data_IF_242596587712
#
_entry.id   IF_242596587712
#
_cell.length_a   1.000
_cell.length_b   1.000
_cell.length_c   1.000
_cell.angle_alpha   90.00
_cell.angle_beta   90.00
_cell.angle_gamma   90.00
#
_symmetry.space_group_name_H-M   'P 1'
#
loop_
_entity.id
_entity.type
_entity.pdbx_description
1 polymer ?
#
# COMPACT_ATOMS: atom_id res chain seq x y z
N UNK A 1 -5.47 28.49 -26.07
CA UNK A 1 -6.13 27.22 -26.53
C UNK A 1 -5.36 25.62 -26.12
N UNK A 2 -5.05 25.47 -24.91
CA UNK A 2 -6.26 24.75 -24.44
C UNK A 2 -5.32 23.24 -24.54
N UNK A 3 -4.19 22.75 -23.37
CA UNK A 3 -4.05 21.43 -23.66
C UNK A 3 -3.68 21.29 -22.31
N UNK A 4 -4.88 21.03 -21.39
CA UNK A 4 -5.20 20.46 -19.51
C UNK A 4 -5.67 19.66 -19.81
N UNK A 5 -5.72 18.46 -20.18
CA UNK A 5 -6.50 17.16 -20.05
C UNK A 5 -5.37 15.99 -19.84
N UNK A 6 -4.37 15.34 -18.91
CA UNK A 6 -3.95 14.77 -18.97
C UNK A 6 -4.33 14.60 -17.14
N UNK A 7 -4.40 15.89 -16.60
CA UNK A 7 -4.30 15.75 -14.59
C UNK A 7 -5.64 15.37 -14.04
N UNK A 8 -6.80 15.51 -14.27
CA UNK A 8 -8.00 15.30 -13.97
C UNK A 8 -8.50 13.99 -14.01
N UNK A 9 -8.18 13.08 -14.41
CA UNK A 9 -8.37 11.14 -14.47
C UNK A 9 -7.99 10.79 -13.49
N UNK A 10 -6.38 11.24 -12.68
CA UNK A 10 -5.61 10.54 -11.83
C UNK A 10 -6.12 11.02 -10.37
N UNK A 11 -6.55 12.40 -10.43
CA UNK A 11 -7.22 13.01 -8.98
C UNK A 11 -8.19 12.39 -8.51
N UNK A 12 -9.03 11.91 -9.17
CA UNK A 12 -10.00 11.01 -8.35
C UNK A 12 -10.30 9.49 -8.01
N UNK A 13 -8.64 9.01 -7.94
CA UNK A 13 -8.62 8.01 -7.52
C UNK A 13 -8.20 7.98 -5.84
N UNK A 14 -7.88 9.36 -5.48
CA UNK A 14 -7.41 9.44 -4.02
C UNK A 14 -8.46 9.35 -3.14
N UNK A 15 -9.75 8.92 -3.54
CA UNK A 15 -10.78 9.11 -2.91
C UNK A 15 -12.22 8.26 -2.97
N UNK A 16 -11.56 7.25 -2.96
CA UNK A 16 -12.05 5.83 -3.22
C UNK A 16 -11.91 5.10 -1.98
N UNK A 17 -13.20 5.29 -1.42
CA UNK A 17 -13.82 4.82 -0.03
C UNK A 17 -13.77 3.28 -0.09
N UNK A 18 -13.22 2.93 0.98
CA UNK A 18 -12.67 1.32 1.37
C UNK A 18 -13.90 0.83 1.51
N UNK A 19 -14.54 -0.05 0.55
CA UNK A 19 -15.70 -0.82 0.99
C UNK A 19 -15.80 -1.90 1.80
N UNK A 20 -17.30 -2.06 2.33
CA UNK A 20 -16.84 -1.98 3.84
C UNK A 20 -17.01 -3.67 4.16
N UNK A 21 -17.06 -4.71 3.37
CA UNK A 21 -16.44 -5.59 2.84
C UNK A 21 -14.92 -6.27 2.93
N UNK A 22 -14.09 -5.16 3.21
CA UNK A 22 -12.91 -4.66 2.79
C UNK A 22 -12.11 -4.18 3.90
N UNK A 23 -13.05 -3.68 4.68
CA UNK A 23 -12.59 -2.55 6.09
C UNK A 23 -10.73 -2.80 6.43
N UNK A 24 -11.29 -4.23 6.74
CA UNK A 24 -9.68 -4.63 6.86
C UNK A 24 -8.37 -4.16 6.27
N UNK A 25 -8.37 -4.03 5.28
CA UNK A 25 -7.59 -3.07 4.52
C UNK A 25 -6.93 -1.72 4.55
N UNK A 26 -8.04 -1.40 5.09
CA UNK A 26 -8.12 0.50 5.60
C UNK A 26 -6.87 0.72 5.99
N UNK A 27 -6.45 -0.14 7.12
CA UNK A 27 -5.31 0.91 7.77
C UNK A 27 -3.98 0.63 6.89
N UNK A 28 -4.12 -0.40 6.46
CA UNK A 28 -2.83 -0.66 5.59
C UNK A 28 -2.60 0.45 4.32
N UNK A 29 -3.58 1.00 3.96
CA UNK A 29 -4.01 2.05 3.36
C UNK A 29 -3.48 3.15 3.41
N UNK A 30 -4.12 3.53 5.01
CA UNK A 30 -3.92 4.96 5.30
C UNK A 30 -2.51 5.27 5.76
N UNK A 31 -1.28 4.17 6.12
CA UNK A 31 0.21 3.94 6.37
C UNK A 31 0.83 3.84 4.73
N UNK A 32 0.11 3.44 4.11
CA UNK A 32 0.66 4.05 2.27
C UNK A 32 0.74 5.64 2.09
N UNK A 33 -0.32 5.96 2.48
CA UNK A 33 -0.61 7.03 2.28
C UNK A 33 0.50 7.82 2.93
N UNK A 34 0.85 7.88 4.23
CA UNK A 34 1.20 8.53 5.72
C UNK A 34 2.63 8.03 4.94
N UNK A 35 3.34 7.08 4.63
CA UNK A 35 4.80 6.60 3.87
C UNK A 35 5.30 7.46 2.77
N UNK A 36 4.24 7.58 1.72
CA UNK A 36 4.25 8.23 0.50
C UNK A 36 5.88 9.30 0.14
N UNK A 37 5.32 10.44 1.34
CA UNK A 37 6.35 11.54 0.82
C UNK A 37 7.71 11.26 1.46
N UNK A 38 8.06 9.96 2.32
CA UNK A 38 9.13 9.77 2.88
C UNK A 38 9.63 8.46 2.11
N UNK A 39 9.21 7.42 1.40
CA UNK A 39 9.75 6.54 0.66
C UNK A 39 8.57 6.11 -0.28
N UNK A 40 8.31 6.87 -1.45
CA UNK A 40 7.33 6.03 -2.81
C UNK A 40 7.15 4.79 -2.75
N UNK A 41 8.35 4.25 -2.63
CA UNK A 41 8.69 2.50 -3.11
C UNK A 41 8.16 1.74 -2.12
N UNK A 42 8.26 2.19 -0.79
CA UNK A 42 7.46 1.60 0.25
C UNK A 42 5.91 2.02 0.60
N UNK A 43 5.76 2.74 -0.39
CA UNK A 43 4.42 3.30 -0.06
C UNK A 43 3.47 2.61 -1.23
N UNK A 44 4.37 2.49 -2.47
CA UNK A 44 3.28 1.18 -3.38
C UNK A 44 3.56 -0.25 -2.55
N UNK A 45 4.80 -1.01 -2.11
CA UNK A 45 4.34 -2.05 -1.48
C UNK A 45 3.53 -2.01 -0.49
N UNK A 46 2.92 -1.09 0.03
CA UNK A 46 1.81 -1.12 1.06
C UNK A 46 0.46 -1.41 0.85
N UNK A 47 0.65 -0.37 -0.66
CA UNK A 47 -0.91 -0.91 -1.50
C UNK A 47 -0.58 -1.93 -2.28
N UNK A 48 0.02 -2.35 -2.70
CA UNK A 48 0.14 -3.80 -3.59
C UNK A 48 0.05 -4.87 -2.44
N UNK A 49 0.28 -5.14 -0.81
CA UNK A 49 -0.09 -5.92 -0.08
C UNK A 49 -1.81 -5.20 0.13
N UNK A 50 -2.39 -4.74 0.32
CA UNK A 50 -3.27 -4.02 0.53
C UNK A 50 -4.59 -5.09 -0.33
N UNK A 51 -4.20 -4.77 -1.69
CA UNK A 51 -4.89 -5.08 -3.60
C UNK A 51 -4.35 -7.03 -3.08
N UNK A 52 -2.95 -7.75 -2.62
CA UNK A 52 -3.76 -8.73 -2.43
C UNK A 52 -4.71 -9.53 -1.00
N UNK A 53 -4.55 -8.71 -0.38
CA UNK A 53 -5.20 -9.12 0.97
C UNK A 53 -6.70 -9.05 0.14
N UNK A 54 -7.44 -7.82 -0.55
CA UNK A 54 -8.45 -7.50 -0.94
C UNK A 54 -8.96 -8.50 -1.47
N UNK A 55 -7.93 -9.31 -2.55
CA UNK A 55 -8.32 -10.75 -3.43
C UNK A 55 -8.36 -11.68 -2.79
N UNK A 56 -7.43 -11.97 -1.28
CA UNK A 56 -8.00 -13.23 -0.46
C UNK A 56 -9.67 -12.81 0.43
N UNK A 57 -9.66 -11.86 0.52
CA UNK A 57 -10.71 -11.42 1.45
C UNK A 57 -12.50 -11.19 0.82
N UNK A 58 -12.14 -11.38 -0.92
CA UNK A 58 -12.88 -11.67 -1.67
C UNK A 58 -12.60 -11.99 -3.12
N UNK A 59 -12.14 -13.02 -3.38
CA UNK A 59 -11.67 -13.77 -4.51
C UNK A 59 -13.00 -14.23 -5.60
N UNK A 60 -14.19 -13.75 -5.64
CA UNK A 60 -14.74 -13.69 -6.31
C UNK A 60 -15.37 -12.50 -7.07
N UNK A 61 -14.83 -11.07 -6.21
CA UNK A 61 -15.36 -9.71 -6.27
C UNK A 61 -16.44 -9.98 -6.12
N UNK A 62 -17.77 -10.32 -5.32
CA UNK A 62 -18.50 -10.11 -5.61
C UNK A 62 -19.18 -8.88 -4.28
N UNK A 63 -18.74 -8.28 -3.51
CA UNK A 63 -19.36 -7.63 -2.70
C UNK A 63 -19.32 -6.36 -3.56
N UNK A 64 -20.31 -5.44 -3.26
CA UNK A 64 -20.88 -4.01 -3.35
C UNK A 64 -19.40 -3.33 -3.61
N UNK A 65 -19.28 -2.46 -4.80
CA UNK A 65 -17.71 -1.71 -5.28
C UNK A 65 -16.94 -2.52 -5.20
N UNK A 66 -16.51 -3.75 -4.69
CA UNK A 66 -15.42 -4.79 -4.00
C UNK A 66 -14.81 -4.51 -5.96
N UNK A 67 -15.32 -5.04 -6.87
CA UNK A 67 -15.14 -4.53 -8.47
C UNK A 67 -14.17 -3.46 -8.69
N UNK A 68 -15.17 -2.45 -8.58
CA UNK A 68 -14.80 -0.78 -9.30
C UNK A 68 -13.04 -0.64 -8.45
N UNK A 69 -13.40 -0.67 -7.09
CA UNK A 69 -12.32 -0.71 -6.05
C UNK A 69 -10.89 -1.25 -6.19
N UNK A 70 -10.68 -3.01 -6.67
CA UNK A 70 -9.87 -3.29 -6.79
C UNK A 70 -9.21 -2.86 -8.43
N UNK A 71 -10.24 -2.82 -9.11
CA UNK A 71 -9.81 -2.02 -10.61
C UNK A 71 -9.24 -1.11 -10.85
N UNK A 72 -9.37 0.33 -9.79
CA UNK A 72 -8.91 1.56 -9.50
C UNK A 72 -7.73 1.33 -8.59
N UNK A 73 -7.49 0.54 -7.89
CA UNK A 73 -6.72 -0.07 -6.61
C UNK A 73 -5.36 -0.08 -7.88
N UNK A 74 -5.74 -1.28 -8.71
CA UNK A 74 -4.95 -1.80 -9.22
C UNK A 74 -4.60 -0.79 -10.45
N UNK A 75 -5.08 0.04 -11.27
CA UNK A 75 -4.43 0.97 -12.01
C UNK A 75 -3.45 1.91 -11.54
N UNK A 76 -3.99 2.21 -10.17
CA UNK A 76 -2.93 2.76 -9.42
C UNK A 76 -1.43 2.03 -9.20
N UNK A 77 -1.58 0.81 -8.86
CA UNK A 77 -0.29 0.24 -8.70
C UNK A 77 0.49 0.13 -10.71
N UNK A 78 -0.09 -0.13 -11.09
CA UNK A 78 0.64 -0.04 -12.42
C UNK A 78 0.97 1.12 -12.72
N UNK A 79 0.82 2.61 -12.53
CA UNK A 79 1.40 3.59 -12.93
C UNK A 79 2.60 3.82 -11.39
N UNK A 80 2.03 3.78 -10.12
CA UNK A 80 3.06 3.89 -9.37
C UNK A 80 3.94 2.78 -9.04
N UNK A 81 4.42 1.50 -9.93
CA UNK A 81 5.22 0.68 -10.21
C UNK A 81 5.97 1.55 -10.89
N UNK A 82 6.09 1.85 -12.10
CA UNK A 82 7.07 2.54 -12.70
C UNK A 82 7.41 3.48 -12.56
N UNK A 83 7.28 4.41 -12.02
CA UNK A 83 7.78 5.92 -11.37
C UNK A 83 8.01 5.42 -9.90
N UNK A 84 7.96 4.41 -9.05
CA UNK A 84 8.78 4.29 -7.84
C UNK A 84 9.51 3.53 -8.10
N UNK A 85 9.90 2.30 -9.03
CA UNK A 85 11.07 1.51 -9.37
C UNK A 85 12.26 2.67 -10.31
N UNK A 86 11.84 3.47 -10.72
CA UNK A 86 13.00 4.82 -11.48
C UNK A 86 13.24 5.66 -10.32
N UNK A 87 13.30 5.37 -8.82
CA UNK A 87 13.71 5.96 -8.06
C UNK A 87 14.66 5.11 -6.79
N UNK A 88 14.24 3.79 -7.20
CA UNK A 88 14.63 2.77 -6.04
C UNK A 88 16.27 2.56 -6.77
N UNK A 89 16.90 2.36 -5.71
CA UNK A 89 18.44 1.64 -6.16
C UNK A 89 18.38 0.04 -5.32
N UNK A 90 17.18 -0.30 -5.13
CA UNK A 90 17.60 -1.80 -4.21
C UNK A 90 16.22 -2.65 -4.21
N UNK A 91 16.26 -3.78 -3.88
CA UNK A 91 15.40 -4.88 -4.50
C UNK A 91 14.07 -4.33 -3.10
N UNK A 92 12.92 -4.29 -3.46
CA UNK A 92 12.05 -4.38 -2.42
C UNK A 92 11.93 -4.66 -1.13
N UNK A 93 12.35 -5.73 -0.91
CA UNK A 93 12.81 -6.77 0.71
C UNK A 93 13.93 -5.97 1.11
N UNK A 94 14.63 -5.25 0.49
CA UNK A 94 15.78 -4.59 0.87
C UNK A 94 15.25 -2.86 1.22
N UNK A 95 14.27 -2.36 0.57
CA UNK A 95 13.92 -1.21 0.47
C UNK A 95 13.07 -1.02 1.78
N UNK A 96 12.23 -2.02 1.67
CA UNK A 96 10.80 -2.60 3.21
C UNK A 96 11.97 -2.93 4.10
N UNK A 97 12.79 -3.59 4.40
CA UNK A 97 13.43 -3.82 5.70
C UNK A 97 14.21 -2.87 6.11
N UNK A 98 14.99 -1.93 5.24
CA UNK A 98 15.69 -0.38 5.40
C UNK A 98 14.56 0.71 5.84
N UNK A 99 13.69 0.81 5.60
CA UNK A 99 12.42 1.54 5.98
C UNK A 99 12.22 1.59 7.29
N UNK A 100 12.01 0.05 7.50
CA UNK A 100 11.10 -0.63 8.70
C UNK A 100 12.08 -0.24 10.01
N UNK A 101 13.54 -0.82 9.73
CA UNK A 101 14.55 -0.05 10.77
C UNK A 101 14.06 0.97 10.90
N UNK A 102 14.67 1.85 9.92
CA UNK A 102 14.58 3.35 10.29
C UNK A 102 13.35 4.30 11.38
N UNK A 103 12.29 3.31 10.70
CA UNK A 103 10.79 3.95 11.21
C UNK A 103 11.09 3.20 13.16
N UNK A 104 11.35 1.89 13.14
CA UNK A 104 11.50 1.41 14.63
C UNK A 104 11.90 2.18 15.17
N UNK A 105 13.47 2.33 14.93
CA UNK A 105 14.86 3.27 15.73
C UNK A 105 14.01 4.98 15.90
N UNK A 106 13.17 5.54 15.14
CA UNK A 106 12.87 6.95 15.27
C UNK A 106 11.88 6.92 15.98
N UNK A 107 10.60 5.97 15.76
CA UNK A 107 9.18 6.33 16.39
C UNK A 107 9.05 5.18 17.86
N UNK A 108 9.41 4.54 16.97
CA UNK A 108 9.11 3.18 18.81
C UNK A 108 10.34 3.26 19.88
N UNK A 109 11.64 3.32 18.89
CA UNK A 109 12.65 3.20 20.62
C UNK A 109 12.92 4.25 20.77
N UNK A 110 12.88 5.47 20.45
CA UNK A 110 12.15 7.15 21.04
C UNK A 110 10.83 6.74 22.30
N UNK A 111 9.87 6.36 21.89
CA UNK A 111 8.93 6.11 22.76
C UNK A 111 9.56 5.31 24.10
N UNK A 112 10.18 4.38 23.86
CA UNK A 112 10.73 3.57 25.05
C UNK A 112 11.87 4.51 25.82
N UNK A 113 11.97 5.35 25.42
CA UNK A 113 13.20 6.29 25.95
C UNK A 113 12.56 7.65 26.64
N UNK A 114 11.58 7.88 25.85
CA UNK A 114 10.73 9.08 26.64
C UNK A 114 9.81 8.79 27.88
N UNK A 115 10.04 8.98 28.83
CA UNK A 115 9.80 8.23 30.17
C UNK A 115 8.51 8.93 30.55
N UNK A 116 8.05 10.53 30.44
CA UNK A 116 7.13 11.36 30.72
C UNK A 116 6.74 12.32 29.86
N UNK A 117 6.57 12.10 28.76
CA UNK A 117 6.22 13.34 27.51
C UNK A 117 5.92 12.47 26.49
N UNK A 118 4.43 11.73 26.29
CA UNK A 118 4.02 11.12 25.32
C UNK A 118 2.32 10.81 25.35
N UNK A 119 2.05 11.87 24.16
CA UNK A 119 0.47 11.45 23.35
C UNK A 119 0.01 9.86 23.56
N UNK A 120 -0.83 9.76 24.26
CA UNK A 120 -1.20 7.84 23.49
C UNK A 120 -1.84 7.86 22.61
N UNK A 121 -2.65 8.79 22.14
CA UNK A 121 -2.80 8.25 20.85
C UNK A 121 -1.77 8.29 19.67
N UNK A 122 -0.75 9.33 19.90
CA UNK A 122 0.37 9.00 19.19
C UNK A 122 1.33 7.65 19.49
N UNK A 123 1.47 7.34 20.59
CA UNK A 123 2.16 6.08 20.78
C UNK A 123 1.27 5.19 19.97
N UNK A 124 -0.13 4.82 20.09
CA UNK A 124 -0.94 3.47 19.58
C UNK A 124 -0.49 3.93 17.89
N UNK A 125 -0.73 5.01 17.14
CA UNK A 125 -0.19 5.46 15.98
C UNK A 125 0.66 4.77 15.39
N UNK A 126 1.83 4.87 16.37
CA UNK A 126 3.17 4.30 15.78
C UNK A 126 3.54 3.18 15.84
N UNK A 127 2.62 2.07 16.54
CA UNK A 127 2.45 0.91 16.88
C UNK A 127 1.61 0.05 15.58
N UNK A 128 0.25 1.08 15.16
CA UNK A 128 -0.31 0.41 14.60
C UNK A 128 0.40 0.53 12.91
N UNK A 129 1.31 1.85 12.86
CA UNK A 129 1.91 1.86 11.80
C UNK A 129 3.13 0.74 11.41
N UNK A 130 4.02 0.59 12.82
CA UNK A 130 4.77 -0.24 12.65
C UNK A 130 4.30 -1.87 12.65
N UNK A 131 2.90 -2.14 12.88
CA UNK A 131 2.60 -3.77 12.99
C UNK A 131 2.30 -3.75 11.33
N UNK A 132 1.48 -3.00 10.20
CA UNK A 132 1.50 -2.74 9.08
C UNK A 132 2.71 -3.05 8.61
N UNK A 133 3.25 -2.27 8.88
CA UNK A 133 5.02 -2.24 8.09
C UNK A 133 5.43 -3.76 8.48
N UNK A 134 5.44 -4.21 9.66
CA UNK A 134 6.03 -5.50 9.38
C UNK A 134 5.40 -6.58 8.52
N UNK A 135 4.13 -6.54 8.59
CA UNK A 135 3.01 -7.33 7.47
C UNK A 135 3.67 -7.63 6.29
N UNK A 136 3.63 -5.99 5.40
CA UNK A 136 4.32 -6.06 4.78
C UNK A 136 5.32 -6.40 4.41
N UNK A 137 6.66 -6.33 5.59
CA UNK A 137 7.86 -6.89 5.19
C UNK A 137 7.74 -8.16 5.20
N UNK A 138 6.99 -8.87 6.18
CA UNK A 138 6.81 -10.33 6.01
C UNK A 138 6.54 -10.81 4.40
N UNK A 139 5.43 -10.29 3.84
CA UNK A 139 4.96 -10.60 2.60
C UNK A 139 6.07 -10.71 1.86
N UNK A 140 6.98 -9.36 1.54
CA UNK A 140 7.85 -9.22 0.61
C UNK A 140 8.47 -9.79 0.14
N UNK A 141 9.07 -10.71 1.56
CA UNK A 141 9.98 -11.61 1.58
C UNK A 141 9.47 -12.97 1.38
N UNK A 142 8.31 -13.31 1.64
CA UNK A 142 7.99 -14.94 0.95
C UNK A 142 7.86 -14.89 -0.16
N UNK A 143 7.74 -13.65 -0.58
CA UNK A 143 7.26 -13.55 -2.58
C UNK A 143 7.75 -12.62 -2.87
N UNK A 144 8.29 -12.93 -3.98
CA UNK A 144 8.61 -11.20 -4.76
C UNK A 144 7.44 -10.93 -5.97
N UNK A 145 7.63 -9.19 -5.45
CA UNK A 145 6.48 -8.60 -6.02
C UNK A 145 5.88 -8.76 -7.86
N UNK A 146 7.27 -8.89 -8.14
CA UNK A 146 7.69 -9.28 -9.99
C UNK A 146 6.72 -10.30 -10.22
N UNK A 147 6.37 -11.60 -9.64
CA UNK A 147 5.96 -12.70 -9.67
C UNK A 147 4.35 -12.74 -9.51
N UNK A 148 3.60 -12.37 -8.68
CA UNK A 148 2.24 -11.68 -8.34
C UNK A 148 1.85 -10.69 -9.55
N UNK A 149 2.33 -10.01 -9.66
CA UNK A 149 1.98 -8.49 -10.80
C UNK A 149 2.00 -9.49 -12.17
N UNK A 150 2.53 -10.00 -12.47
CA UNK A 150 2.45 -11.04 -13.40
C UNK A 150 1.10 -12.23 -13.46
N UNK A 151 0.81 -12.51 -12.01
CA UNK A 151 -0.52 -13.50 -12.07
C UNK A 151 -1.25 -12.69 -12.14
N UNK A 152 -1.77 -11.57 -11.16
CA UNK A 152 -2.81 -11.11 -11.02
C UNK A 152 -3.18 -9.96 -12.21
N UNK A 153 -2.27 -9.77 -13.37
CA UNK A 153 -2.79 -9.52 -14.58
C UNK A 153 -3.08 -10.38 -15.10
N UNK A 154 -2.83 -11.40 -15.15
CA UNK A 154 -3.49 -12.77 -16.48
C UNK A 154 -4.68 -13.61 -15.49
N UNK A 155 -4.95 -13.02 -14.45
CA UNK A 155 -5.74 -13.67 -13.81
C UNK A 155 -7.19 -12.37 -13.67
N UNK A 156 -6.95 -11.13 -14.08
CA UNK A 156 -7.83 -10.35 -14.02
C UNK A 156 -8.50 -9.78 -15.25
N UNK A 157 -7.22 -9.63 -16.35
CA UNK A 157 -7.74 -10.25 -17.41
C UNK A 157 -8.95 -10.64 -18.31
N UNK A 158 -8.19 -12.00 -17.39
CA UNK A 158 -9.71 -13.00 -17.96
C UNK A 158 -10.84 -12.48 -17.39
N UNK A 159 -10.83 -12.35 -16.34
CA UNK A 159 -11.95 -12.05 -15.71
C UNK A 159 -13.13 -10.42 -16.34
N UNK A 160 -12.25 -10.01 -16.38
CA UNK A 160 -12.76 -8.67 -17.32
C UNK A 160 -13.34 -8.59 -19.23
N UNK A 161 -13.01 -9.64 -19.34
CA UNK A 161 -13.03 -10.52 -20.87
C UNK A 161 -14.69 -11.12 -21.11
N UNK A 162 -15.99 -11.11 -20.29
CA UNK A 162 -16.58 -10.87 -20.33
C UNK A 162 -17.58 -9.93 -19.87
#
# INVERSE_FOLDING_TARGET
MSQTTGKLGMVTLYSEVVPSSLVEIAPILRVANEVEASNPRVSYLCRFYAFEKACKLDPTSSGRGVPQFKTALLQRLEHENETTLAGSQQSDARDMQSFYQLYYKKYIQALQNAADKDDRAQRTKDYQTAAVLFEVLKAVKEVPVEVVLCLVLLFLRRSLAI
#
